data_IF_138004417663
#
_entry.id   IF_138004417663
#
_cell.length_a   1.000
_cell.length_b   1.000
_cell.length_c   1.000
_cell.angle_alpha   90.00
_cell.angle_beta   90.00
_cell.angle_gamma   90.00
#
_symmetry.space_group_name_H-M   'P 1'
#
loop_
_entity.id
_entity.type
_entity.pdbx_description
1 polymer ?
#
# COMPACT_ATOMS: atom_id res chain seq x y z
N UNK A 1 -10.31 5.72 1.56
CA UNK A 1 -10.39 6.90 2.16
C UNK A 1 -10.93 7.97 0.87
N UNK A 2 -11.26 9.22 1.34
CA UNK A 2 -11.52 10.21 0.09
C UNK A 2 -10.86 11.55 0.84
N UNK A 3 -10.22 12.05 0.42
CA UNK A 3 -9.64 13.83 0.43
C UNK A 3 -10.36 14.34 0.55
N UNK A 4 -11.81 14.41 1.38
CA UNK A 4 -13.30 15.16 0.81
C UNK A 4 -12.54 16.83 1.14
N UNK A 5 -11.40 17.24 2.32
CA UNK A 5 -10.68 18.43 2.81
C UNK A 5 -9.70 18.77 1.74
N UNK A 6 -8.54 17.56 0.98
CA UNK A 6 -7.74 17.93 0.23
C UNK A 6 -6.59 17.68 1.29
N UNK A 7 -6.45 17.37 2.44
CA UNK A 7 -5.31 17.81 3.18
C UNK A 7 -4.44 16.56 2.96
N UNK A 8 -4.66 15.23 2.43
CA UNK A 8 -3.73 14.65 2.02
C UNK A 8 -3.07 15.05 0.92
N UNK A 9 -3.71 15.38 -0.29
CA UNK A 9 -3.03 16.33 -1.33
C UNK A 9 -2.27 17.73 -1.01
N UNK A 10 -2.54 18.22 0.04
CA UNK A 10 -2.14 19.45 0.36
C UNK A 10 -0.57 19.01 1.17
N UNK A 11 -0.40 18.02 1.86
CA UNK A 11 0.47 17.16 2.42
C UNK A 11 1.35 17.03 1.33
N UNK A 12 1.11 16.15 0.45
CA UNK A 12 2.45 15.78 -0.38
C UNK A 12 2.41 17.36 -1.56
N UNK A 13 2.16 18.27 -1.60
CA UNK A 13 2.13 20.03 -1.98
C UNK A 13 3.48 19.82 -1.30
N UNK A 14 3.07 20.11 0.39
CA UNK A 14 4.30 20.47 1.32
C UNK A 14 5.83 19.84 1.11
N UNK A 15 5.50 18.51 0.85
CA UNK A 15 6.77 17.41 0.86
C UNK A 15 7.25 17.77 -0.51
N UNK A 16 6.61 17.86 -2.15
CA UNK A 16 7.27 18.14 -3.12
C UNK A 16 7.69 19.66 -2.76
N UNK A 17 7.51 20.73 -1.96
CA UNK A 17 8.15 22.01 -2.35
C UNK A 17 9.20 21.89 -1.45
N UNK A 18 9.53 20.73 -0.39
CA UNK A 18 10.32 20.72 0.25
C UNK A 18 11.35 19.85 -0.11
N UNK A 19 11.59 19.67 -1.65
CA UNK A 19 12.32 18.79 -2.30
C UNK A 19 12.05 17.20 -2.08
N UNK A 20 11.06 16.75 -1.21
CA UNK A 20 10.96 15.38 -1.18
C UNK A 20 10.48 14.71 -2.65
N UNK A 21 10.85 13.34 -3.06
CA UNK A 21 10.20 12.39 -4.45
C UNK A 21 8.69 11.45 -3.29
N UNK A 22 8.04 11.71 -4.04
CA UNK A 22 6.87 10.94 -3.35
C UNK A 22 6.58 10.51 -4.39
N UNK A 23 5.97 8.76 -4.34
CA UNK A 23 4.95 7.76 -4.39
C UNK A 23 4.37 7.66 -3.43
N UNK A 24 3.02 7.40 -4.44
CA UNK A 24 1.65 7.17 -4.09
C UNK A 24 1.42 5.71 -4.39
N UNK A 25 0.78 4.66 -3.54
CA UNK A 25 0.57 3.11 -3.80
C UNK A 25 -0.58 2.77 -2.85
N UNK A 26 -1.84 2.70 -3.98
CA UNK A 26 -2.80 2.60 -3.29
C UNK A 26 -3.89 1.23 -3.31
N UNK A 27 -4.75 1.42 -2.28
CA UNK A 27 -5.93 -0.50 -2.40
C UNK A 27 -6.85 0.48 -3.11
N UNK A 28 -8.09 -0.44 -2.65
CA UNK A 28 -9.53 0.26 -2.92
C UNK A 28 -10.65 -0.79 -2.79
N UNK A 29 -10.22 -1.79 -1.48
CA UNK A 29 -11.36 -2.87 -1.68
C UNK A 29 -12.54 -2.51 -1.07
N UNK A 30 -12.89 -1.40 -0.62
CA UNK A 30 -14.32 -0.97 -0.58
C UNK A 30 -15.01 -0.32 -2.14
N UNK A 31 -14.20 0.19 -2.97
CA UNK A 31 -14.24 0.17 -4.33
C UNK A 31 -14.78 -1.26 -5.22
N UNK A 32 -13.63 -2.13 -5.07
CA UNK A 32 -14.19 -3.28 -5.34
C UNK A 32 -15.04 -3.95 -5.26
N UNK A 33 -15.83 -3.93 -3.90
CA UNK A 33 -16.54 -4.43 -3.28
C UNK A 33 -17.60 -4.21 -4.05
N UNK A 34 -17.91 -2.87 -4.17
CA UNK A 34 -19.25 -2.06 -4.59
C UNK A 34 -19.32 -2.73 -6.12
N UNK A 35 -17.98 -2.77 -6.62
CA UNK A 35 -18.04 -3.35 -8.23
C UNK A 35 -18.86 -4.63 -7.97
N UNK A 36 -17.66 -5.54 -7.39
CA UNK A 36 -18.03 -7.11 -7.50
C UNK A 36 -19.89 -7.37 -6.74
N UNK A 37 -20.47 -6.56 -5.90
CA UNK A 37 -21.61 -6.79 -5.54
C UNK A 37 -22.77 -6.03 -6.60
N UNK A 38 -22.07 -5.02 -7.70
CA UNK A 38 -22.92 -4.80 -8.73
C UNK A 38 -23.19 -5.75 -9.77
N UNK A 39 -21.93 -6.31 -9.80
CA UNK A 39 -22.09 -7.59 -10.51
C UNK A 39 -22.63 -9.04 -10.12
N UNK A 40 -23.29 -9.07 -9.07
CA UNK A 40 -23.54 -10.25 -8.42
C UNK A 40 -22.31 -11.44 -7.96
N UNK A 41 -21.11 -10.91 -8.07
CA UNK A 41 -19.95 -12.05 -7.30
C UNK A 41 -19.90 -11.73 -6.04
N UNK A 42 -19.45 -12.69 -5.71
CA UNK A 42 -19.49 -13.00 -4.37
C UNK A 42 -17.60 -12.85 -4.00
N UNK A 43 -17.60 -12.26 -2.82
CA UNK A 43 -15.93 -12.17 -3.00
C UNK A 43 -15.71 -12.59 -1.66
N UNK A 44 -14.62 -14.19 -1.44
CA UNK A 44 -14.25 -14.69 -0.41
C UNK A 44 -12.53 -13.69 0.00
N UNK A 45 -12.80 -14.15 1.34
CA UNK A 45 -11.10 -13.64 1.74
C UNK A 45 -10.54 -14.53 2.79
N UNK A 46 -9.78 -14.92 2.96
CA UNK A 46 -8.40 -16.18 3.68
C UNK A 46 -7.52 -15.15 4.18
N UNK A 47 -7.28 -15.29 5.16
CA UNK A 47 -6.00 -14.85 6.22
C UNK A 47 -5.79 -13.14 5.51
N UNK A 48 -6.78 -12.32 5.65
CA UNK A 48 -6.78 -11.14 5.05
C UNK A 48 -5.98 -10.44 3.67
N UNK A 49 -6.17 -11.90 2.57
CA UNK A 49 -6.44 -11.99 1.50
C UNK A 49 -7.79 -12.16 0.95
N UNK A 50 -8.20 -11.25 -0.50
CA UNK A 50 -9.10 -11.99 -0.93
C UNK A 50 -8.71 -12.69 -2.34
N UNK A 51 -9.32 -13.97 -2.15
CA UNK A 51 -9.81 -15.05 -2.98
C UNK A 51 -10.14 -14.74 -4.15
N UNK A 52 -9.00 -14.53 -5.42
CA UNK A 52 -9.26 -14.03 -6.77
C UNK A 52 -9.01 -14.89 -7.59
N UNK A 53 -10.07 -15.05 -8.01
CA UNK A 53 -10.62 -15.48 -9.35
C UNK A 53 -10.73 -14.66 -10.95
N UNK A 54 -10.35 -15.17 -12.32
CA UNK A 54 -10.07 -14.64 -12.83
C UNK A 54 -11.43 -13.54 -13.45
N UNK A 55 -12.53 -13.46 -12.97
CA UNK A 55 -13.56 -12.50 -13.15
C UNK A 55 -13.33 -11.51 -12.04
N UNK A 56 -12.98 -12.19 -11.21
CA UNK A 56 -12.72 -10.87 -9.76
C UNK A 56 -11.14 -10.27 -10.02
N UNK A 57 -10.60 -10.60 -10.69
CA UNK A 57 -9.14 -10.23 -10.87
C UNK A 57 -9.71 -8.63 -12.36
N UNK A 58 -10.36 -9.13 -13.01
CA UNK A 58 -10.68 -8.16 -14.00
C UNK A 58 -11.70 -7.26 -13.58
N UNK A 59 -12.54 -7.30 -12.09
CA UNK A 59 -12.69 -6.08 -11.54
C UNK A 59 -12.27 -5.36 -10.95
N UNK A 60 -11.16 -6.21 -10.23
CA UNK A 60 -9.90 -5.17 -9.47
C UNK A 60 -8.71 -4.49 -10.20
N UNK A 61 -8.50 -5.12 -11.17
CA UNK A 61 -7.91 -4.27 -12.33
C UNK A 61 -9.03 -2.96 -12.66
N UNK A 62 -9.86 -3.39 -13.28
CA UNK A 62 -10.54 -1.96 -14.06
C UNK A 62 -11.25 -1.27 -12.81
N UNK A 63 -11.45 -1.62 -11.16
CA UNK A 63 -11.35 -0.79 -10.27
C UNK A 63 -10.48 0.07 -9.91
N UNK A 64 -9.48 -0.49 -9.94
CA UNK A 64 -7.94 0.21 -8.91
C UNK A 64 -7.19 0.94 -10.54
N UNK A 65 -7.13 0.53 -11.47
CA UNK A 65 -6.56 1.05 -12.47
C UNK A 65 -6.93 2.25 -13.01
N UNK A 66 -8.45 1.98 -13.72
CA UNK A 66 -9.10 3.13 -14.00
C UNK A 66 -9.71 3.92 -13.41
N UNK A 67 -10.35 3.52 -12.14
CA UNK A 67 -10.70 4.26 -11.26
C UNK A 67 -10.39 4.84 -9.85
N UNK A 68 -9.62 4.23 -9.42
CA UNK A 68 -9.10 4.88 -7.79
C UNK A 68 -7.93 5.40 -8.06
N UNK A 69 -6.69 4.34 -9.42
CA UNK A 69 -6.18 5.43 -9.10
C UNK A 69 -5.93 6.52 -10.09
N UNK A 70 -6.83 6.87 -11.68
CA UNK A 70 -7.54 8.11 -11.22
C UNK A 70 -7.77 9.32 -10.54
N UNK A 71 -8.61 8.91 -10.17
CA UNK A 71 -9.58 9.41 -9.23
C UNK A 71 -8.39 10.78 -8.13
N UNK A 72 -7.14 9.80 -7.54
CA UNK A 72 -6.18 9.75 -6.60
C UNK A 72 -5.59 10.90 -7.57
N UNK A 73 -5.02 10.47 -8.51
CA UNK A 73 -3.65 11.49 -9.46
C UNK A 73 -4.82 12.86 -9.96
N UNK A 74 -6.26 12.51 -9.93
CA UNK A 74 -7.40 14.17 -10.24
C UNK A 74 -7.36 14.92 -8.88
N UNK A 75 -7.30 14.27 -8.17
CA UNK A 75 -7.19 14.87 -6.45
C UNK A 75 -5.96 15.46 -6.47
N UNK A 76 -4.97 15.26 -6.28
CA UNK A 76 -3.58 15.58 -6.34
C UNK A 76 -3.43 16.96 -7.43
N UNK A 77 -3.98 16.71 -8.50
CA UNK A 77 -3.79 17.83 -10.08
C UNK A 77 -4.75 18.86 -9.04
N UNK A 78 -5.96 18.83 -8.70
CA UNK A 78 -6.46 19.75 -7.82
C UNK A 78 -6.07 21.30 -7.20
N UNK A 79 -4.69 20.94 -6.42
CA UNK A 79 -3.80 21.54 -6.06
C UNK A 79 -2.06 21.36 -6.12
N UNK A 80 -2.20 21.23 -7.97
CA UNK A 80 -1.77 21.61 -8.49
C UNK A 80 0.18 20.75 -8.73
N UNK A 81 -0.03 19.15 -8.14
CA UNK A 81 0.57 18.34 -8.57
C UNK A 81 0.62 17.76 -9.43
N UNK A 82 1.52 17.60 -10.60
CA UNK A 82 1.32 16.54 -11.62
C UNK A 82 1.60 15.29 -11.32
N UNK A 83 0.77 14.39 -11.34
CA UNK A 83 0.46 13.25 -11.02
C UNK A 83 0.43 12.36 -12.50
N UNK A 84 0.58 11.14 -12.40
CA UNK A 84 0.60 9.99 -13.07
C UNK A 84 -0.45 8.65 -12.49
N UNK A 85 -1.31 8.21 -13.29
CA UNK A 85 -1.65 6.94 -12.59
C UNK A 85 -1.30 5.73 -13.57
N UNK A 86 -0.88 4.60 -12.50
CA UNK A 86 -0.37 3.93 -13.65
C UNK A 86 -0.33 2.33 -13.00
N UNK A 87 -1.11 1.37 -13.75
CA UNK A 87 -0.60 -0.06 -13.42
C UNK A 87 0.33 -0.59 -13.06
N UNK A 88 0.85 -1.39 -11.88
CA UNK A 88 2.23 -1.91 -12.17
C UNK A 88 2.42 -3.09 -12.93
N UNK A 89 1.17 -3.35 -13.70
CA UNK A 89 1.34 -4.14 -14.89
C UNK A 89 1.93 -3.65 -16.22
N UNK A 90 1.07 -2.55 -16.29
CA UNK A 90 1.05 -2.05 -17.52
C UNK A 90 2.66 -1.37 -18.08
N UNK A 91 2.62 -0.79 -17.22
CA UNK A 91 4.62 -0.15 -17.06
C UNK A 91 5.32 -1.69 -15.83
N UNK A 92 5.63 -2.63 -16.65
CA UNK A 92 6.30 -4.21 -15.57
C UNK A 92 7.05 -3.45 -14.44
N UNK A 93 6.34 -2.64 -13.41
CA UNK A 93 6.95 -1.85 -12.41
C UNK A 93 7.13 -2.93 -11.38
N UNK A 94 6.19 -3.73 -11.25
CA UNK A 94 6.50 -4.87 -10.46
C UNK A 94 5.91 -6.23 -10.44
N UNK A 95 7.11 -7.04 -10.79
CA UNK A 95 7.09 -8.87 -10.84
C UNK A 95 6.19 -9.33 -10.03
N UNK A 96 5.04 -10.63 -10.00
CA UNK A 96 4.72 -11.57 -8.76
C UNK A 96 4.89 -12.80 -9.00
N UNK A 97 4.53 -13.48 -8.23
CA UNK A 97 4.16 -14.66 -8.66
C UNK A 97 3.34 -15.08 -7.53
N UNK A 98 2.49 -16.09 -8.02
CA UNK A 98 1.02 -16.86 -7.35
C UNK A 98 1.60 -17.03 -5.95
N UNK A 99 0.67 -16.74 -5.00
CA UNK A 99 0.76 -16.88 -3.56
C UNK A 99 0.39 -17.78 -3.06
N UNK A 100 0.60 -18.64 -2.45
CA UNK A 100 0.25 -20.16 -2.32
C UNK A 100 0.40 -20.37 -0.40
N UNK A 101 0.68 -18.83 -0.21
CA UNK A 101 0.62 -19.46 1.59
C UNK A 101 -0.04 -17.96 2.29
N UNK A 102 -0.67 -18.05 3.54
CA UNK A 102 -0.66 -17.18 4.05
C UNK A 102 0.44 -16.23 4.80
N UNK A 103 -0.30 -15.34 5.64
CA UNK A 103 1.14 -14.69 6.38
C UNK A 103 1.84 -15.75 7.35
N UNK A 104 1.25 -16.66 8.14
CA UNK A 104 1.47 -17.06 9.16
C UNK A 104 2.38 -18.51 8.32
N UNK A 105 2.65 -18.97 7.42
CA UNK A 105 2.84 -19.87 6.37
C UNK A 105 2.13 -20.88 6.28
N UNK A 106 0.84 -21.17 6.70
CA UNK A 106 -0.35 -21.58 6.49
C UNK A 106 -0.09 -21.62 5.08
N UNK A 107 -0.45 -23.62 4.41
CA UNK A 107 -0.47 -23.43 2.87
C UNK A 107 -2.38 -22.49 2.56
N UNK A 108 -2.55 -22.33 1.25
CA UNK A 108 -3.60 -21.46 0.72
C UNK A 108 -3.92 -21.46 -0.83
N UNK A 109 -4.66 -21.80 -1.53
CA UNK A 109 -5.29 -21.59 -2.41
C UNK A 109 -6.02 -19.86 -2.93
N UNK A 110 -5.34 -19.19 -2.96
CA UNK A 110 -6.01 -17.70 -3.08
C UNK A 110 -5.51 -17.12 -4.83
N UNK A 111 -5.92 -18.38 -5.25
CA UNK A 111 -5.91 -17.96 -6.82
C UNK A 111 -5.09 -17.17 -7.87
N UNK A 112 -5.49 -15.79 -8.23
CA UNK A 112 -4.76 -14.98 -9.14
C UNK A 112 -4.27 -14.10 -7.39
N UNK A 113 -3.68 -13.86 -6.51
CA UNK A 113 -3.70 -13.54 -5.56
C UNK A 113 -2.02 -13.41 -5.90
N UNK A 114 -1.11 -12.14 -6.35
CA UNK A 114 0.69 -11.90 -5.97
C UNK A 114 1.28 -11.80 -4.83
N UNK A 115 2.24 -12.54 -5.09
CA UNK A 115 3.59 -11.99 -3.92
C UNK A 115 4.39 -12.07 -4.72
N UNK A 116 5.59 -10.50 -4.24
CA UNK A 116 6.16 -9.89 -5.28
C UNK A 116 6.88 -10.54 -5.13
N UNK A 117 7.89 -10.65 -6.44
CA UNK A 117 9.36 -11.31 -6.79
C UNK A 117 10.31 -10.46 -6.82
N UNK A 118 9.89 -9.49 -7.61
CA UNK A 118 11.46 -7.92 -7.48
C UNK A 118 10.49 -6.81 -8.47
N UNK A 119 11.26 -6.17 -8.07
CA UNK A 119 10.57 -4.83 -8.62
C UNK A 119 11.51 -4.09 -9.90
N UNK A 120 11.10 -3.46 -10.91
CA UNK A 120 11.89 -2.84 -11.87
C UNK A 120 11.26 -0.79 -11.62
N UNK A 121 12.33 -0.39 -10.78
CA UNK A 121 12.03 1.25 -10.54
C UNK A 121 12.01 2.12 -11.36
N UNK A 122 12.40 1.75 -12.78
CA UNK A 122 12.80 2.96 -13.85
C UNK A 122 11.81 3.40 -14.51
N UNK A 123 10.55 3.24 -14.72
CA UNK A 123 9.49 4.21 -14.86
C UNK A 123 9.13 4.76 -13.56
N UNK A 124 9.05 4.70 -12.34
CA UNK A 124 8.44 5.51 -11.57
C UNK A 124 10.26 6.54 -11.39
N UNK A 125 11.57 6.42 -11.66
CA UNK A 125 12.56 7.20 -11.23
C UNK A 125 12.70 8.11 -12.53
N UNK A 126 11.67 7.87 -13.54
CA UNK A 126 11.83 8.57 -14.93
C UNK A 126 10.78 9.66 -14.17
N UNK A 127 9.28 9.12 -13.71
CA UNK A 127 8.66 10.40 -13.70
C UNK A 127 8.94 10.95 -12.36
N UNK A 128 9.93 10.81 -11.03
CA UNK A 128 10.26 11.34 -10.41
C UNK A 128 10.92 12.37 -10.78
N UNK A 129 12.15 12.39 -11.85
CA UNK A 129 12.78 12.58 -12.36
C UNK A 129 12.16 14.32 -12.92
N UNK A 130 11.29 14.20 -13.60
CA UNK A 130 10.00 14.97 -13.66
C UNK A 130 9.35 15.56 -13.37
N UNK A 131 9.57 14.89 -11.84
CA UNK A 131 8.68 15.76 -10.85
C UNK A 131 7.30 15.68 -10.85
N UNK A 132 6.79 14.37 -11.61
CA UNK A 132 5.67 13.63 -11.65
C UNK A 132 5.79 12.83 -10.26
N UNK A 133 4.45 13.07 -9.48
CA UNK A 133 3.81 12.19 -8.69
C UNK A 133 3.78 10.37 -9.10
N UNK A 134 4.38 9.51 -9.72
CA UNK A 134 3.34 8.17 -9.71
C UNK A 134 2.26 7.53 -8.53
N UNK A 135 1.15 7.27 -8.89
CA UNK A 135 0.05 7.08 -8.35
C UNK A 135 -0.41 5.64 -8.91
N UNK A 136 0.34 4.39 -8.15
CA UNK A 136 0.46 3.03 -8.20
C UNK A 136 -0.80 2.21 -7.70
N UNK A 137 -1.42 1.01 -8.77
CA UNK A 137 -2.21 0.52 -8.78
C UNK A 137 -1.81 -0.81 -8.15
N UNK A 138 -1.53 -1.77 -6.99
CA UNK A 138 -0.94 -2.66 -7.32
C UNK A 138 -1.28 -4.29 -7.60
N UNK A 139 -1.52 -3.50 -8.84
CA UNK A 139 -1.96 -4.83 -10.08
C UNK A 139 -0.68 -5.08 -11.14
N UNK A 140 0.12 -7.12 -10.86
CA UNK A 140 1.16 -7.22 -10.87
C UNK A 140 0.88 -8.05 -12.51
N UNK A 141 1.80 -8.38 -13.00
CA UNK A 141 2.04 -9.25 -13.82
C UNK A 141 2.78 -10.56 -13.05
N UNK A 142 3.19 -11.62 -13.68
CA UNK A 142 3.78 -12.83 -13.45
C UNK A 142 5.10 -12.65 -14.19
N UNK A 143 6.32 -13.15 -14.10
CA UNK A 143 7.45 -13.09 -15.34
C UNK A 143 7.30 -13.19 -16.54
N UNK A 144 6.34 -14.09 -17.17
CA UNK A 144 6.10 -13.80 -18.59
C UNK A 144 5.10 -12.61 -19.06
N UNK A 145 5.30 -11.83 -18.50
CA UNK A 145 3.76 -10.74 -18.20
C UNK A 145 2.60 -11.51 -18.77
N UNK A 146 2.00 -12.18 -19.05
CA UNK A 146 0.95 -12.97 -19.12
C UNK A 146 -0.26 -12.78 -18.36
N UNK A 147 0.04 -13.57 -17.05
CA UNK A 147 -1.06 -13.57 -16.06
C UNK A 147 -0.92 -12.64 -15.16
N UNK A 148 -2.21 -11.56 -14.83
CA UNK A 148 -2.47 -10.40 -13.87
C UNK A 148 -2.50 -11.09 -12.39
N UNK A 149 -1.95 -10.45 -11.52
CA UNK A 149 -1.80 -11.14 -10.23
C UNK A 149 -2.06 -9.67 -9.34
N UNK A 150 -3.30 -10.18 -8.25
CA UNK A 150 -3.26 -9.07 -7.37
C UNK A 150 -2.39 -8.86 -6.34
N UNK A 151 -1.90 -7.90 -6.31
CA UNK A 151 -1.31 -7.80 -5.09
C UNK A 151 -1.55 -6.95 -3.91
N UNK A 152 -1.51 -7.48 -2.35
CA UNK A 152 -1.76 -6.46 -1.84
C UNK A 152 -1.03 -5.28 -1.62
N UNK A 153 -1.68 -3.85 -1.36
CA UNK A 153 -1.19 -2.92 -1.63
C UNK A 153 -0.19 -2.39 -0.52
N UNK A 154 -0.19 -3.23 0.47
CA UNK A 154 0.57 -2.61 1.48
C UNK A 154 2.39 -3.23 1.20
N UNK A 155 2.31 -4.88 1.10
CA UNK A 155 3.08 -5.70 0.14
C UNK A 155 3.84 -4.90 -1.09
N UNK A 156 3.07 -4.73 -1.88
CA UNK A 156 3.45 -3.77 -2.95
C UNK A 156 4.56 -2.19 -2.49
N UNK A 157 3.69 -1.79 -1.90
CA UNK A 157 4.63 -0.39 -1.37
C UNK A 157 5.76 -0.91 -0.53
N UNK A 158 5.66 -1.62 0.12
CA UNK A 158 7.12 -2.35 0.55
C UNK A 158 8.32 -2.29 -0.11
N UNK A 159 7.50 -3.32 -1.01
CA UNK A 159 8.60 -3.72 -2.02
C UNK A 159 9.43 -2.62 -2.75
N UNK A 160 8.59 -1.38 -3.55
CA UNK A 160 8.63 -0.25 -4.27
C UNK A 160 9.34 0.87 -3.25
N UNK A 161 9.13 0.82 -1.97
CA UNK A 161 9.89 1.51 -0.82
C UNK A 161 11.15 1.18 -1.05
N UNK A 162 11.17 -0.21 -0.77
CA UNK A 162 13.09 -1.20 -0.81
C UNK A 162 13.51 -0.72 -1.86
N UNK A 163 13.24 -1.00 -3.21
CA UNK A 163 13.52 -0.52 -4.61
C UNK A 163 14.18 0.78 -4.68
N UNK A 164 13.29 1.62 -4.28
CA UNK A 164 13.48 3.10 -4.36
C UNK A 164 14.60 3.38 -3.30
N UNK A 165 15.17 2.50 -2.47
CA UNK A 165 16.42 3.15 -1.29
C UNK A 165 14.69 4.45 -0.75
N UNK A 166 13.61 4.48 -0.65
CA UNK A 166 12.95 5.37 0.16
C UNK A 166 13.57 5.60 1.85
N UNK A 167 13.69 6.53 1.56
CA UNK A 167 13.30 7.47 3.49
C UNK A 167 12.77 6.75 4.03
N UNK A 168 11.31 6.79 4.09
CA UNK A 168 10.51 6.40 4.72
C UNK A 168 9.28 6.14 3.60
N UNK A 169 8.70 4.93 4.51
CA UNK A 169 7.40 4.25 3.92
C UNK A 169 6.18 4.44 5.04
N UNK A 170 5.50 5.58 4.52
CA UNK A 170 4.01 5.81 5.73
C UNK A 170 2.98 4.80 4.88
N UNK A 171 2.24 4.13 5.56
CA UNK A 171 1.59 3.04 5.64
C UNK A 171 0.15 3.79 6.36
N UNK A 172 -0.84 4.11 5.65
CA UNK A 172 -2.54 4.46 6.25
C UNK A 172 -3.47 3.20 6.46
N UNK A 173 -3.29 3.69 7.55
CA UNK A 173 -4.77 2.60 8.03
C UNK A 173 -5.65 3.69 9.05
N UNK A 174 -6.99 2.60 9.24
CA UNK A 174 -8.28 3.02 9.88
C UNK A 174 -8.20 3.17 11.11
N UNK A 175 -6.80 3.30 11.84
CA UNK A 175 -6.26 3.26 12.99
C UNK A 175 -5.70 4.43 13.42
N UNK A 176 -5.10 4.67 14.74
CA UNK A 176 -3.76 5.72 15.09
C UNK A 176 -2.58 4.71 14.94
N UNK A 177 -2.42 3.87 14.85
CA UNK A 177 -1.08 3.22 14.47
C UNK A 177 -1.29 1.37 14.73
N UNK A 178 -0.32 0.62 15.91
CA UNK A 178 -0.07 -0.35 16.49
C UNK A 178 -0.26 -0.17 17.88
N UNK A 179 -1.07 -1.16 18.37
CA UNK A 179 -1.30 -1.01 19.76
C UNK A 179 -1.27 -2.37 19.89
N UNK A 180 -0.71 -2.34 21.72
CA UNK A 180 0.03 -3.25 22.00
C UNK A 180 -1.11 -4.27 22.65
N UNK A 181 -1.94 -3.49 23.14
CA UNK A 181 -3.11 -4.61 23.63
C UNK A 181 -4.70 -4.19 22.86
N UNK A 182 -4.95 -4.35 21.59
CA UNK A 182 -6.41 -3.58 21.02
C UNK A 182 -7.37 -4.40 22.03
N UNK A 183 -8.56 -3.71 22.42
CA UNK A 183 -8.94 -2.48 21.92
C UNK A 183 -8.44 -0.83 22.91
N UNK A 184 -7.41 -1.61 24.05
CA UNK A 184 -6.97 -0.48 24.81
C UNK A 184 -5.92 0.83 23.96
N UNK A 185 -6.76 2.03 24.23
CA UNK A 185 -6.24 2.87 22.77
C UNK A 185 -5.20 3.39 23.66
N UNK A 186 -4.71 3.25 24.54
CA UNK A 186 -3.68 4.06 25.96
C UNK A 186 -2.10 3.07 25.32
N UNK A 187 -2.69 1.62 25.22
CA UNK A 187 -1.57 0.91 24.04
C UNK A 187 -0.76 0.89 23.29
N UNK A 188 -1.55 2.46 22.43
CA UNK A 188 -0.66 2.39 21.36
C UNK A 188 1.00 3.10 21.14
N UNK A 189 1.69 2.32 20.43
CA UNK A 189 2.85 1.79 20.51
C UNK A 189 3.10 3.25 19.79
N UNK A 190 4.01 4.41 20.36
CA UNK A 190 4.65 5.65 19.36
C UNK A 190 6.01 4.69 18.77
N UNK A 191 7.50 4.19 19.04
CA UNK A 191 7.96 3.74 18.36
C UNK A 191 8.20 1.93 18.57
N UNK A 192 8.75 1.29 17.75
CA UNK A 192 9.25 0.51 18.13
C UNK A 192 10.29 -0.47 17.08
N UNK A 193 11.31 -1.51 17.63
CA UNK A 193 11.92 -1.71 16.51
C UNK A 193 11.51 -2.76 15.73
N UNK A 194 12.10 -3.52 14.55
CA UNK A 194 11.47 -4.24 14.08
C UNK A 194 11.78 -5.37 14.32
N UNK A 195 12.70 -5.78 15.37
CA UNK A 195 12.89 -7.17 15.94
C UNK A 195 11.99 -7.40 17.57
N UNK A 196 11.61 -6.47 17.75
CA UNK A 196 10.27 -6.11 19.04
C UNK A 196 8.77 -6.32 18.17
N UNK A 197 9.01 -5.75 17.07
CA UNK A 197 7.93 -5.73 16.13
C UNK A 197 7.42 -7.43 16.04
N UNK A 198 8.47 -8.01 15.42
CA UNK A 198 8.81 -9.44 15.11
C UNK A 198 8.24 -10.54 16.22
N UNK A 199 8.77 -10.08 17.28
CA UNK A 199 8.17 -10.91 18.64
C UNK A 199 6.66 -10.62 18.99
N UNK A 200 6.11 -9.25 18.57
CA UNK A 200 4.59 -9.40 19.06
C UNK A 200 3.66 -9.68 17.71
N UNK A 201 4.41 -9.84 16.45
CA UNK A 201 3.58 -10.28 15.47
C UNK A 201 1.96 -10.73 14.95
N UNK A 202 2.46 -12.16 15.57
CA UNK A 202 1.33 -12.98 15.87
C UNK A 202 0.08 -12.67 16.84
N UNK A 203 0.03 -11.70 17.53
CA UNK A 203 -0.85 -11.41 18.33
C UNK A 203 -2.00 -10.56 17.69
N UNK A 204 -1.53 -10.00 16.18
CA UNK A 204 -2.27 -8.72 15.42
C UNK A 204 -3.10 -9.60 14.58
N UNK A 205 -5.14 -8.83 14.55
CA UNK A 205 -5.90 -9.61 13.87
C UNK A 205 -5.36 -9.39 12.26
N UNK A 206 -6.28 -10.19 11.63
CA UNK A 206 -6.13 -10.05 10.00
C UNK A 206 -6.04 -8.78 9.27
N UNK A 207 -6.68 -7.52 10.09
CA UNK A 207 -6.70 -6.56 8.82
C UNK A 207 -5.36 -5.78 9.39
N UNK A 208 -4.59 -5.87 10.75
CA UNK A 208 -3.47 -5.25 10.58
C UNK A 208 -2.21 -6.00 10.41
N UNK A 209 -2.26 -7.95 10.51
CA UNK A 209 -1.37 -8.49 10.15
C UNK A 209 -0.83 -8.40 8.41
N UNK A 210 -1.02 -7.66 7.78
CA UNK A 210 -0.67 -7.33 6.35
C UNK A 210 0.50 -6.45 6.54
N UNK A 211 -0.03 -5.39 7.38
CA UNK A 211 0.38 -3.76 7.21
C UNK A 211 1.81 -4.28 8.30
N UNK A 212 2.09 -5.20 9.16
CA UNK A 212 3.17 -5.38 10.27
C UNK A 212 4.23 -6.26 9.39
N UNK A 213 3.23 -6.45 8.65
CA UNK A 213 4.49 -8.03 7.66
C UNK A 213 5.43 -7.09 6.92
N UNK A 214 4.18 -6.05 6.25
CA UNK A 214 4.83 -5.25 5.00
C UNK A 214 5.39 -4.41 6.10
N UNK A 215 5.44 -3.64 6.92
CA UNK A 215 6.76 -2.48 7.61
C UNK A 215 7.48 -3.14 7.94
N UNK A 216 7.94 -5.04 8.00
CA UNK A 216 9.16 -5.72 8.37
C UNK A 216 9.76 -5.77 7.19
N UNK A 217 8.93 -6.23 6.17
CA UNK A 217 9.67 -6.78 4.63
C UNK A 217 9.86 -5.42 4.45
N UNK A 218 9.94 -4.01 3.90
CA UNK A 218 10.26 -3.21 4.40
C UNK A 218 11.19 -2.56 4.32
N UNK A 219 11.45 -2.94 5.76
CA UNK A 219 12.90 -2.46 6.81
C UNK A 219 13.86 -3.73 6.20
N UNK A 220 13.71 -4.95 5.95
CA UNK A 220 14.46 -5.94 5.98
C UNK A 220 14.81 -5.72 4.47
N UNK A 221 14.38 -5.19 3.46
CA UNK A 221 14.80 -5.01 2.12
C UNK A 221 15.75 -3.98 2.14
N UNK A 222 15.66 -2.64 3.46
CA UNK A 222 16.64 -1.54 3.03
C UNK A 222 15.81 -0.31 3.04
N UNK A 223 14.41 -0.16 3.27
CA UNK A 223 13.93 1.14 3.62
C UNK A 223 14.13 1.44 5.33
N UNK A 224 14.39 2.80 5.42
CA UNK A 224 14.90 3.40 6.73
C UNK A 224 13.89 3.40 7.56
N UNK A 225 12.83 3.45 7.52
CA UNK A 225 11.80 3.54 8.58
C UNK A 225 10.48 3.28 8.03
N UNK A 226 9.57 2.66 8.71
CA UNK A 226 8.26 2.60 8.45
C UNK A 226 7.61 4.11 9.36
N UNK A 227 6.33 4.13 8.64
CA UNK A 227 5.74 4.91 10.14
C UNK A 227 4.16 4.65 9.53
N UNK A 228 2.99 4.20 10.64
CA UNK A 228 1.85 3.80 10.60
C UNK A 228 0.76 4.73 11.54
N UNK A 229 -0.07 5.11 10.36
CA UNK A 229 -0.75 6.28 10.84
C UNK A 229 -2.38 6.03 10.85
N UNK A 230 -2.63 6.83 11.13
CA UNK A 230 -4.92 6.77 10.84
C UNK A 230 -4.58 7.86 9.72
N UNK A 231 -4.82 7.27 8.69
CA UNK A 231 -5.33 7.87 6.96
C UNK A 231 -6.79 8.56 7.13
N UNK A 232 -7.79 8.50 8.26
CA UNK A 232 -9.07 8.99 8.19
C UNK A 232 -8.69 10.41 9.17
N UNK A 233 -7.69 10.68 9.84
CA UNK A 233 -7.38 11.95 10.09
C UNK A 233 -7.15 12.57 9.09
N UNK A 234 -7.58 14.02 9.06
CA UNK A 234 -6.75 14.74 7.98
C UNK A 234 -5.55 15.32 8.31
N UNK A 235 -4.71 15.20 9.25
CA UNK A 235 -3.60 16.01 10.23
C UNK A 235 -3.17 15.11 10.20
N UNK A 236 -3.33 13.86 9.91
CA UNK A 236 -2.26 12.27 10.52
C UNK A 236 -1.16 12.56 9.61
N UNK A 237 -1.13 12.67 7.94
CA UNK A 237 -0.20 12.42 7.25
C UNK A 237 0.50 13.36 7.04
N UNK A 238 0.58 14.83 7.34
CA UNK A 238 1.23 15.97 7.29
C UNK A 238 2.33 15.66 9.18
N UNK A 239 1.13 15.17 10.28
CA UNK A 239 2.43 14.82 11.16
C UNK A 239 3.51 13.80 11.03
N UNK A 240 3.09 13.11 10.30
CA UNK A 240 3.57 12.01 9.73
C UNK A 240 5.23 12.31 9.00
N UNK A 241 4.91 13.26 8.30
CA UNK A 241 6.28 13.66 7.11
C UNK A 241 7.07 14.77 7.93
N UNK A 242 6.45 15.56 9.21
CA UNK A 242 6.88 15.98 10.47
C UNK A 242 7.66 15.63 11.15
N UNK A 243 7.73 14.07 11.19
CA UNK A 243 7.93 13.25 11.88
C UNK A 243 7.51 12.63 13.18
N UNK A 244 6.22 12.79 13.26
CA UNK A 244 5.18 13.01 14.80
C UNK A 244 3.99 11.80 13.99
N UNK A 245 3.33 11.46 14.90
CA UNK A 245 2.26 10.59 15.44
C UNK A 245 2.56 9.04 14.44
N UNK A 246 1.52 8.44 14.74
CA UNK A 246 1.60 7.16 14.52
C UNK A 246 2.28 6.22 15.47
N UNK A 247 2.82 5.17 14.39
CA UNK A 247 3.77 4.26 15.15
C UNK A 247 4.62 4.01 14.35
N UNK A 248 6.11 4.26 14.67
CA UNK A 248 7.41 4.78 13.79
C UNK A 248 8.05 3.19 14.23
N UNK A 249 8.18 2.36 13.01
CA UNK A 249 9.14 1.42 13.31
C UNK A 249 9.88 1.38 12.67
N UNK A 250 11.58 0.96 13.26
CA UNK A 250 12.81 0.99 12.80
C UNK A 250 13.26 0.13 12.60
N UNK A 251 14.61 0.28 12.21
CA UNK A 251 15.58 -1.08 12.02
C UNK A 251 15.81 -1.70 13.52
#
# INVERSE_FOLDING_TARGET
>A
MKDENGNFARAISVAQKAGEQVVVVHGGGPQIDVALRGKGIVSTWVGGFRVTTQEIFDVVEEVLVNQVGNEVAATLGKVGIKAHAMSARTLPTVIANRRTQLIDGTPADLGLVGNVQRVNPAALLELLEQKIVPVVAPVSSDEDLKTGLNVNADFAAAALAASLGASSLIVMTDVAGIYRNWPDKDSLIDSISASELEAIKAGFAEGMAPKVQAALDALSFGAKAVRIIDGTDPDSFASALAGAGGTLVVA
#
